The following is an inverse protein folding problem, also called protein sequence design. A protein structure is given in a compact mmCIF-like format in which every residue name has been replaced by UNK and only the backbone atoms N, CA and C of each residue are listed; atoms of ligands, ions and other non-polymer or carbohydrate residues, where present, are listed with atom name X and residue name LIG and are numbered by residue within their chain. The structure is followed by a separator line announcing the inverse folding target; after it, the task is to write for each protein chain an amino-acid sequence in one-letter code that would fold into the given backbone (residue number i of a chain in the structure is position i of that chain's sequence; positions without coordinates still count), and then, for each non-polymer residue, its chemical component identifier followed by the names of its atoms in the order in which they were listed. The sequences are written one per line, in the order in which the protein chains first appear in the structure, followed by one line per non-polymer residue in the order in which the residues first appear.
data_IF_143636230509
#
_entry.id   IF_143636230509
#
_cell.length_a   1.000
_cell.length_b   1.000
_cell.length_c   1.000
_cell.angle_alpha   90.00
_cell.angle_beta   90.00
_cell.angle_gamma   90.00
#
_symmetry.space_group_name_H-M   'P 1'
#
loop_
_entity.id
_entity.type
_entity.pdbx_description
1 polymer ?
#
# COMPACT_ATOMS: atom_id res chain seq x y z
N UNK A 1 1.54 -6.97 -10.23
CA UNK A 1 1.36 -6.43 -8.84
C UNK A 1 1.94 -6.28 -8.03
N UNK A 2 4.14 -6.84 -8.22
CA UNK A 2 4.68 -6.64 -7.69
C UNK A 2 5.38 -5.03 -7.74
N UNK A 3 5.26 -4.23 -8.68
CA UNK A 3 5.69 -3.14 -8.55
C UNK A 3 4.80 -1.89 -8.11
N UNK A 4 3.56 -2.24 -8.55
CA UNK A 4 2.66 -1.17 -7.63
C UNK A 4 2.07 -1.80 -6.22
N UNK A 5 1.97 -2.70 -5.92
CA UNK A 5 1.78 -2.78 -4.49
C UNK A 5 3.15 -2.48 -3.51
N UNK A 6 4.79 -2.63 -3.96
CA UNK A 6 5.66 -2.21 -3.45
C UNK A 6 5.46 -0.59 -3.61
N UNK A 7 5.48 -0.06 -4.50
CA UNK A 7 4.88 1.39 -4.78
C UNK A 7 3.85 2.02 -3.59
N UNK A 8 2.58 1.38 -3.69
CA UNK A 8 2.02 1.81 -2.33
C UNK A 8 2.29 2.17 -1.55
N UNK A 9 3.04 0.80 -1.04
CA UNK A 9 3.43 0.73 0.29
C UNK A 9 4.09 1.26 0.78
N UNK A 10 5.58 1.90 -0.31
CA UNK A 10 6.49 2.59 0.14
C UNK A 10 6.19 4.14 0.11
N UNK A 11 4.74 4.41 -0.68
CA UNK A 11 4.04 6.08 -0.51
C UNK A 11 3.42 6.14 0.00
N UNK A 12 2.96 5.08 0.89
CA UNK A 12 2.34 5.24 2.18
C UNK A 12 3.23 5.38 3.32
N UNK A 13 4.22 4.90 3.76
CA UNK A 13 5.35 5.06 4.30
C UNK A 13 5.92 6.46 5.01
N UNK A 14 6.34 6.82 3.45
CA UNK A 14 6.74 8.38 2.95
C UNK A 14 5.67 9.32 3.57
N UNK A 15 4.34 9.11 3.38
CA UNK A 15 2.92 9.92 3.80
C UNK A 15 2.95 10.57 2.76
N UNK A 16 3.24 10.49 1.09
CA UNK A 16 2.97 11.08 -0.23
C UNK A 16 1.29 11.22 -0.59
N UNK A 17 1.03 12.07 0.05
CA UNK A 17 -0.90 12.49 0.15
C UNK A 17 -1.27 12.73 -1.75
N UNK A 18 0.25 13.45 -2.49
CA UNK A 18 -0.04 13.80 -3.80
C UNK A 18 -0.16 12.71 -4.56
N UNK A 19 -0.42 11.47 -3.63
CA UNK A 19 -0.44 10.00 -4.40
C UNK A 19 -1.40 9.19 -4.31
N UNK A 20 -2.37 10.10 -3.70
CA UNK A 20 -3.80 9.21 -2.71
C UNK A 20 -4.63 8.74 -3.55
N UNK A 21 -5.02 9.91 -4.89
CA UNK A 21 -6.15 9.35 -5.88
C UNK A 21 -5.54 8.28 -6.43
N UNK A 22 -4.27 7.49 -7.05
CA UNK A 22 -3.89 6.83 -7.85
C UNK A 22 -3.66 5.70 -7.06
N UNK A 23 -3.26 5.79 -5.76
CA UNK A 23 -3.45 4.50 -4.97
C UNK A 23 -4.83 4.24 -4.48
N UNK A 24 -5.51 5.10 -4.49
CA UNK A 24 -7.07 4.69 -4.36
C UNK A 24 -7.84 3.82 -5.56
N UNK A 25 -7.27 3.33 -6.95
CA UNK A 25 -7.81 3.14 -7.96
C UNK A 25 -7.22 1.62 -7.45
N UNK A 26 -6.44 1.08 -6.40
CA UNK A 26 -5.86 0.00 -6.20
C UNK A 26 -6.58 -0.91 -5.40
N UNK A 27 -7.52 0.12 -4.74
CA UNK A 27 -8.80 -0.66 -4.02
C UNK A 27 -9.26 -1.93 -3.91
N UNK A 28 -9.50 -2.26 -4.78
CA UNK A 28 -10.15 -3.24 -5.52
C UNK A 28 -9.18 -4.33 -5.84
N UNK A 29 -8.06 -4.41 -5.93
CA UNK A 29 -7.10 -4.97 -6.54
C UNK A 29 -6.35 -6.46 -5.57
N UNK A 30 -7.37 -7.73 -5.66
CA UNK A 30 -7.08 -8.98 -5.48
C UNK A 30 -5.76 -9.51 -5.66
N UNK A 31 -4.90 -9.19 -6.33
CA UNK A 31 -3.65 -9.82 -6.81
C UNK A 31 -2.86 -9.93 -5.61
N UNK A 32 -2.12 -11.37 -5.00
CA UNK A 32 -1.90 -11.79 -3.84
C UNK A 32 -0.12 -11.17 -4.03
N UNK A 33 0.70 -10.97 -3.12
CA UNK A 33 1.77 -10.62 -3.16
C UNK A 33 2.67 -10.74 -1.60
N UNK A 34 3.82 -10.94 -1.58
CA UNK A 34 4.48 -11.42 -0.59
C UNK A 34 5.53 -9.39 0.19
N UNK A 35 5.04 -9.31 1.60
CA UNK A 35 5.96 -7.91 1.80
C UNK A 35 6.57 -8.59 3.04
N UNK A 36 7.85 -7.99 2.65
CA UNK A 36 8.75 -8.16 4.27
C UNK A 36 8.65 -6.89 5.02
N UNK A 37 7.85 -7.09 6.41
CA UNK A 37 7.29 -6.10 7.29
C UNK A 37 7.99 -6.66 8.90
N UNK A 38 8.42 -5.43 9.41
CA UNK A 38 8.30 -6.45 11.30
C UNK A 38 9.15 -7.55 11.22
N UNK A 39 10.00 -7.89 10.73
CA UNK A 39 11.25 -8.81 10.82
C UNK A 39 10.35 -10.14 9.95
N UNK A 40 8.89 -9.98 9.57
CA UNK A 40 8.60 -11.29 9.03
C UNK A 40 7.63 -11.10 6.91
N UNK A 41 7.93 -12.32 6.76
CA UNK A 41 7.36 -12.16 5.71
C UNK A 41 5.90 -12.39 5.16
N UNK A 42 5.02 -11.84 4.65
CA UNK A 42 3.39 -11.70 4.99
C UNK A 42 3.12 -12.04 3.38
N UNK A 43 1.86 -12.43 3.57
CA UNK A 43 0.94 -12.72 2.15
C UNK A 43 0.04 -11.51 2.36
N UNK A 44 -0.32 -10.99 1.10
CA UNK A 44 -1.09 -9.86 1.03
C UNK A 44 -2.01 -9.67 0.14
N UNK A 45 -2.85 -8.57 -0.27
CA UNK A 45 -2.77 -8.59 -1.96
C UNK A 45 -2.49 -6.99 -2.21
N UNK A 46 -2.72 -6.44 -3.27
CA UNK A 46 -1.99 -4.99 -3.76
C UNK A 46 -3.04 -4.31 -3.27
N UNK A 47 -4.64 -4.34 -3.12
CA UNK A 47 -5.67 -3.50 -2.46
C UNK A 47 -5.24 -3.25 -0.96
N UNK A 48 -5.42 -4.34 -0.40
CA UNK A 48 -5.03 -4.53 0.91
C UNK A 48 -3.35 -3.84 1.46
N UNK A 49 -2.63 -3.58 0.45
CA UNK A 49 -1.46 -2.54 0.88
C UNK A 49 -2.20 -1.22 0.57
N UNK A 50 -2.55 -0.84 -0.25
CA UNK A 50 -3.25 0.32 -0.81
C UNK A 50 -3.93 0.85 0.32
N UNK A 51 -4.86 0.35 0.88
CA UNK A 51 -5.81 0.72 2.11
C UNK A 51 -4.74 0.90 3.55
N UNK A 52 -4.06 0.16 3.42
CA UNK A 52 -3.23 0.60 4.70
C UNK A 52 -2.27 1.88 4.56
N UNK A 53 -1.75 1.61 2.96
CA UNK A 53 -0.79 3.05 2.79
C UNK A 53 -2.04 4.60 2.47
N UNK A 54 -3.10 4.37 2.52
CA UNK A 54 -4.17 5.59 2.58
C UNK A 54 -4.70 5.87 4.03
N UNK A 55 -4.71 4.89 4.85
CA UNK A 55 -4.69 5.20 6.42
C UNK A 55 -3.45 5.57 6.99
N UNK A 56 -2.20 5.85 6.42
CA UNK A 56 -1.29 6.02 7.04
C UNK A 56 -1.32 7.49 6.93
N UNK A 57 -1.69 8.25 5.33
CA UNK A 57 -2.14 9.28 4.99
C UNK A 57 -3.04 10.12 6.25
N UNK A 58 -3.87 9.52 6.86
CA UNK A 58 -4.84 10.21 7.79
C UNK A 58 -4.34 10.08 8.67
N UNK A 59 -3.40 9.51 9.39
CA UNK A 59 -2.72 9.73 11.18
C UNK A 59 -1.53 10.09 10.66
N UNK A 60 -1.01 10.67 9.62
CA UNK A 60 -0.20 11.81 9.82
C UNK A 60 -0.45 13.27 9.74
N UNK A 61 -2.06 13.29 9.83
CA UNK A 61 -2.62 14.51 9.95
C UNK A 61 -2.67 15.21 11.65
#
# INVERSE_FOLDING_TARGET
PLVRGSASWFLGNLGACEAKDDIAKLLDESHEMEIYGKGQMKKTSVGAIASEALKKFMDKK
#
